data_IF_137744600953
#
_entry.id   IF_137744600953
#
_cell.length_a   1.000
_cell.length_b   1.000
_cell.length_c   1.000
_cell.angle_alpha   90.00
_cell.angle_beta   90.00
_cell.angle_gamma   90.00
#
_symmetry.space_group_name_H-M   'P 1'
#
loop_
_entity.id
_entity.type
_entity.pdbx_description
1 polymer ?
#
# COMPACT_ATOMS: atom_id res chain seq x y z
N UNK A 1 7.06 -42.33 -26.90
CA UNK A 1 6.26 -41.18 -27.74
C UNK A 1 6.39 -39.76 -26.82
N UNK A 2 6.97 -38.57 -27.68
CA UNK A 2 6.84 -37.27 -27.22
C UNK A 2 5.74 -36.78 -26.43
N UNK A 3 5.58 -36.26 -25.42
CA UNK A 3 4.04 -36.04 -24.96
C UNK A 3 4.25 -34.34 -25.72
N UNK A 4 2.80 -34.10 -26.12
CA UNK A 4 2.33 -32.63 -26.47
C UNK A 4 2.67 -31.64 -25.95
N UNK A 5 3.18 -30.61 -25.54
CA UNK A 5 3.60 -29.32 -24.82
C UNK A 5 2.28 -29.01 -24.98
N UNK A 6 1.39 -28.73 -24.13
CA UNK A 6 -0.13 -28.23 -23.84
C UNK A 6 0.46 -26.69 -23.74
N UNK A 7 -0.20 -26.31 -25.01
CA UNK A 7 -0.02 -24.40 -24.89
C UNK A 7 -1.38 -24.14 -24.39
N UNK A 8 -0.63 -23.23 -23.10
CA UNK A 8 -1.52 -22.39 -22.87
C UNK A 8 -1.96 -21.39 -23.93
N UNK A 9 -2.95 -21.27 -24.15
CA UNK A 9 -3.84 -19.63 -25.19
C UNK A 9 -3.24 -19.24 -24.49
N UNK A 10 -2.75 -17.93 -25.28
CA UNK A 10 -2.44 -16.46 -24.91
C UNK A 10 -3.64 -16.18 -24.41
N UNK A 11 -3.73 -15.38 -23.47
CA UNK A 11 -5.28 -14.60 -22.66
C UNK A 11 -4.76 -13.79 -23.63
N UNK A 12 -5.45 -12.83 -24.68
CA UNK A 12 -5.06 -11.05 -24.91
C UNK A 12 -5.23 -10.71 -23.37
N UNK A 13 -4.81 -9.63 -22.89
CA UNK A 13 -5.68 -9.06 -21.66
C UNK A 13 -6.59 -8.00 -22.60
N UNK A 14 -7.64 -8.64 -21.76
CA UNK A 14 -8.76 -7.65 -21.83
C UNK A 14 -8.65 -5.90 -21.29
N UNK A 15 -9.37 -5.23 -22.09
CA UNK A 15 -9.28 -3.71 -21.34
C UNK A 15 -10.64 -3.21 -21.62
N UNK A 16 -10.76 -3.11 -19.99
CA UNK A 16 -11.70 -2.80 -19.78
C UNK A 16 -11.78 -1.34 -19.57
N UNK A 17 -12.93 -0.45 -20.05
CA UNK A 17 -12.90 0.86 -20.10
C UNK A 17 -13.69 1.46 -18.84
N UNK A 18 -12.89 2.49 -18.09
CA UNK A 18 -14.31 3.27 -16.86
C UNK A 18 -15.44 4.16 -17.63
N UNK A 19 -16.25 3.77 -16.97
CA UNK A 19 -17.36 4.73 -17.75
C UNK A 19 -17.22 6.09 -17.72
N UNK A 20 -18.02 6.73 -18.62
CA UNK A 20 -17.36 8.07 -18.89
C UNK A 20 -17.34 9.52 -17.43
N UNK A 21 -18.82 9.24 -16.99
CA UNK A 21 -18.87 10.08 -15.99
C UNK A 21 -17.67 9.36 -14.31
N UNK A 22 -17.41 8.53 -14.37
CA UNK A 22 -16.02 8.22 -13.03
C UNK A 22 -14.80 8.49 -13.46
N UNK A 23 -14.66 8.34 -14.83
CA UNK A 23 -13.67 8.83 -15.75
C UNK A 23 -13.31 10.52 -15.65
N UNK A 24 -14.54 11.52 -15.51
CA UNK A 24 -14.54 12.70 -15.75
C UNK A 24 -14.29 12.95 -14.07
N UNK A 25 -14.81 12.45 -13.05
CA UNK A 25 -14.15 12.62 -11.68
C UNK A 25 -12.80 12.71 -11.50
N UNK A 26 -12.36 11.48 -11.90
CA UNK A 26 -11.17 10.85 -11.48
C UNK A 26 -10.39 11.69 -11.85
N UNK A 27 -10.58 12.37 -13.22
CA UNK A 27 -9.45 13.11 -13.99
C UNK A 27 -9.41 14.54 -13.03
N UNK A 28 -10.70 14.86 -12.94
CA UNK A 28 -10.62 16.62 -12.39
C UNK A 28 -9.90 16.31 -10.84
N UNK A 29 -10.16 15.21 -9.89
CA UNK A 29 -9.73 15.27 -8.65
C UNK A 29 -8.02 14.74 -8.68
N UNK A 30 -7.50 14.37 -9.99
CA UNK A 30 -6.15 13.80 -10.18
C UNK A 30 -5.60 15.16 -10.33
N UNK A 31 -6.42 16.50 -11.27
CA UNK A 31 -5.85 17.90 -11.35
C UNK A 31 -5.36 18.04 -10.22
N UNK A 32 -7.03 18.57 -9.68
CA UNK A 32 -7.07 19.66 -7.87
C UNK A 32 -5.65 18.63 -7.11
N UNK A 33 -5.00 17.36 -7.04
CA UNK A 33 -4.39 16.92 -5.96
C UNK A 33 -2.82 17.31 -6.95
N UNK A 34 -2.45 17.76 -7.78
CA UNK A 34 -1.01 18.22 -8.11
C UNK A 34 -1.11 20.16 -7.58
N UNK A 35 -1.81 20.19 -6.87
CA UNK A 35 -1.91 21.75 -6.61
C UNK A 35 -0.69 21.48 -4.69
N UNK A 36 -0.34 22.74 -4.31
CA UNK A 36 0.44 22.90 -2.90
C UNK A 36 -0.62 22.75 -1.92
N UNK A 37 -1.79 23.46 -2.95
CA UNK A 37 -2.79 23.55 -1.36
C UNK A 37 -3.68 22.17 -1.00
N UNK A 38 -3.45 21.19 -1.88
CA UNK A 38 -4.20 20.17 -1.46
C UNK A 38 -3.28 19.14 -0.92
N UNK A 39 -2.00 19.02 -1.42
CA UNK A 39 -1.01 18.29 -0.74
C UNK A 39 -0.94 18.78 0.80
N UNK A 40 -1.09 19.87 0.95
CA UNK A 40 -0.54 20.56 1.88
C UNK A 40 -1.91 20.29 3.26
N UNK A 41 -2.73 20.17 3.11
CA UNK A 41 -4.09 19.63 3.45
C UNK A 41 -4.01 17.86 3.50
N UNK A 42 -3.73 17.62 2.45
CA UNK A 42 -3.47 15.93 2.72
C UNK A 42 -2.36 15.19 2.56
N UNK A 43 -1.38 16.24 3.67
CA UNK A 43 0.00 15.65 3.88
C UNK A 43 -0.15 14.64 5.61
N UNK A 44 -0.79 15.30 6.20
CA UNK A 44 -1.15 14.43 7.25
C UNK A 44 -1.91 13.18 6.96
N UNK A 45 -2.93 12.93 6.46
CA UNK A 45 -3.21 11.76 5.43
C UNK A 45 -2.28 10.83 5.35
N UNK A 46 -1.25 11.60 3.88
CA UNK A 46 -0.40 10.93 3.90
C UNK A 46 0.61 10.20 4.51
N UNK A 47 0.52 10.95 5.98
CA UNK A 47 1.70 10.41 6.47
C UNK A 47 1.34 9.28 7.16
N UNK A 48 0.32 9.31 8.24
CA UNK A 48 -0.88 8.08 8.16
C UNK A 48 -0.69 6.49 7.42
N UNK A 49 -1.07 6.91 6.71
CA UNK A 49 -1.22 6.34 5.55
C UNK A 49 -0.28 5.62 5.08
N UNK A 50 0.75 6.08 5.02
CA UNK A 50 2.34 5.60 5.15
C UNK A 50 2.52 4.82 5.87
N UNK A 51 2.78 5.08 6.98
CA UNK A 51 2.94 4.97 8.53
C UNK A 51 2.51 3.14 8.49
N UNK A 52 0.67 3.39 8.51
CA UNK A 52 -0.06 2.21 8.19
C UNK A 52 0.52 0.81 7.10
N UNK A 53 1.48 1.58 6.05
CA UNK A 53 1.35 0.63 5.19
C UNK A 53 2.89 -0.21 5.08
N UNK A 54 3.86 0.74 5.97
CA UNK A 54 5.04 0.65 6.68
C UNK A 54 5.20 -0.61 7.75
N UNK A 55 4.00 -0.48 8.31
CA UNK A 55 3.77 -1.64 9.25
C UNK A 55 3.20 -3.10 8.70
N UNK A 56 2.39 -2.89 7.86
CA UNK A 56 2.01 -4.00 7.02
C UNK A 56 2.78 -4.74 6.49
N UNK A 57 3.03 -3.72 5.33
CA UNK A 57 4.33 -4.64 4.24
C UNK A 57 6.07 -4.57 4.28
N UNK A 58 6.18 -3.87 5.43
CA UNK A 58 7.36 -3.71 5.72
C UNK A 58 7.95 -4.27 6.98
N UNK A 59 6.79 -4.52 7.99
CA UNK A 59 7.25 -5.26 9.12
C UNK A 59 6.12 -6.14 9.46
N UNK A 60 5.10 -6.60 9.01
CA UNK A 60 4.10 -7.87 8.43
C UNK A 60 3.30 -8.12 9.72
N UNK A 61 2.63 -6.57 10.35
CA UNK A 61 2.13 -6.46 11.45
C UNK A 61 0.69 -7.42 11.67
N UNK A 62 0.06 -7.55 10.34
CA UNK A 62 -1.08 -8.56 10.40
C UNK A 62 -1.22 -10.30 11.11
N UNK A 63 0.30 -10.57 11.24
CA UNK A 63 0.32 -11.81 12.08
C UNK A 63 1.37 -11.52 13.17
N UNK A 64 1.25 -11.62 14.36
CA UNK A 64 1.53 -12.10 15.74
C UNK A 64 3.12 -13.19 15.35
N UNK A 65 4.23 -12.90 16.00
CA UNK A 65 4.81 -14.33 15.78
C UNK A 65 4.12 -15.07 17.24
N UNK A 66 4.65 -14.22 18.43
CA UNK A 66 3.93 -15.11 19.15
C UNK A 66 2.27 -14.57 19.77
N UNK A 67 1.97 -15.86 20.66
CA UNK A 67 0.86 -15.85 21.32
C UNK A 67 0.03 -15.74 22.46
N UNK A 68 1.25 -15.39 23.38
CA UNK A 68 0.34 -14.58 24.73
C UNK A 68 0.45 -13.12 24.07
N UNK A 69 -0.69 -12.52 24.89
CA UNK A 69 -1.03 -11.10 24.87
C UNK A 69 0.49 -10.17 25.28
N UNK A 70 1.29 -10.71 26.65
CA UNK A 70 2.45 -9.58 27.19
C UNK A 70 3.12 -9.66 25.82
N UNK A 71 3.62 -10.77 24.96
CA UNK A 71 4.49 -11.45 24.20
C UNK A 71 4.38 -10.60 22.47
N UNK A 72 2.78 -10.61 22.21
CA UNK A 72 2.47 -9.88 21.65
C UNK A 72 2.67 -8.44 21.51
N UNK A 73 2.37 -7.63 22.81
CA UNK A 73 2.88 -6.28 23.13
C UNK A 73 3.94 -5.57 22.95
N UNK A 74 4.96 -6.66 23.39
CA UNK A 74 6.33 -6.32 23.04
C UNK A 74 6.54 -6.17 21.74
N UNK A 75 6.06 -7.38 21.04
CA UNK A 75 6.26 -7.42 19.43
C UNK A 75 5.91 -5.79 18.99
N UNK A 76 4.48 -5.57 18.95
CA UNK A 76 3.63 -4.14 18.80
C UNK A 76 4.71 -3.09 19.07
N UNK A 77 5.17 -2.69 20.57
CA UNK A 77 6.10 -1.77 20.57
C UNK A 77 7.55 -1.70 19.89
N UNK A 78 8.18 -2.85 19.83
CA UNK A 78 9.04 -2.70 19.34
C UNK A 78 9.13 -2.58 17.91
N UNK A 79 8.06 -3.08 16.97
CA UNK A 79 8.12 -2.33 15.80
C UNK A 79 7.43 -1.25 15.49
N UNK A 80 6.64 -0.53 16.72
CA UNK A 80 6.09 0.61 16.47
C UNK A 80 7.62 1.84 16.40
N UNK A 81 8.43 1.48 17.35
CA UNK A 81 9.70 2.04 17.38
C UNK A 81 10.38 2.02 16.15
N UNK A 82 10.53 0.52 15.73
CA UNK A 82 11.04 0.67 14.36
C UNK A 82 10.66 1.30 13.03
N UNK A 83 9.21 1.35 13.22
CA UNK A 83 8.91 2.23 12.37
C UNK A 83 8.52 3.80 12.39
N UNK A 84 8.89 4.35 13.50
CA UNK A 84 9.25 5.64 14.13
C UNK A 84 10.38 6.18 14.05
N UNK A 85 11.62 5.60 13.64
CA UNK A 85 12.45 5.50 13.73
C UNK A 85 13.37 5.52 12.28
N UNK A 86 13.03 4.78 10.98
CA UNK A 86 13.21 4.89 9.91
C UNK A 86 12.90 5.86 9.08
N UNK A 87 12.01 7.08 9.59
CA UNK A 87 11.75 8.58 8.68
C UNK A 87 13.25 9.66 9.18
N UNK A 88 13.62 9.42 10.87
CA UNK A 88 15.12 10.44 10.73
C UNK A 88 16.68 9.82 10.33
N UNK A 89 16.69 8.37 10.14
CA UNK A 89 17.84 7.74 9.44
C UNK A 89 18.04 8.35 7.72
N UNK A 90 17.26 8.70 7.38
CA UNK A 90 17.26 9.22 5.81
C UNK A 90 17.64 11.13 5.75
N UNK A 91 17.36 11.79 6.84
CA UNK A 91 17.92 13.34 6.87
C UNK A 91 19.43 12.81 7.39
#
# INVERSE_FOLDING_TARGET
MPGEGRLHPHRRPEVSFLPRELYDIQSESRTEQQTQEWLSRYSLRAAIEGTINEFVSGHGMRRCRYRSEETTHVQHVLTAIAVNLLPLAAL
#
